data_IF_941238704755
#
_entry.id   IF_941238704755
#
_cell.length_a   1.000
_cell.length_b   1.000
_cell.length_c   1.000
_cell.angle_alpha   90.00
_cell.angle_beta   90.00
_cell.angle_gamma   90.00
#
_symmetry.space_group_name_H-M   'P 1'
#
loop_
_entity.id
_entity.type
_entity.pdbx_description
1 polymer ?
#
# COMPACT_ATOMS: atom_id res chain seq x y z
N UNK A 1 14.21 5.74 6.45
CA UNK A 1 14.74 4.22 6.30
C UNK A 1 13.63 3.50 5.14
N UNK A 2 12.21 3.72 5.02
CA UNK A 2 11.67 3.39 3.52
C UNK A 2 12.58 3.79 2.33
N UNK A 3 12.53 4.51 2.20
CA UNK A 3 13.22 5.22 0.40
C UNK A 3 15.17 4.49 0.60
N UNK A 4 15.61 4.25 1.70
CA UNK A 4 17.05 3.88 1.68
C UNK A 4 16.50 1.96 1.31
N UNK A 5 15.73 1.70 1.63
CA UNK A 5 15.45 0.05 1.34
C UNK A 5 15.15 0.01 -0.42
N UNK A 6 14.16 1.14 -0.50
CA UNK A 6 13.73 1.50 -2.26
C UNK A 6 14.95 1.30 -2.90
N UNK A 7 15.76 2.58 -2.70
CA UNK A 7 16.82 2.61 -3.10
C UNK A 7 18.08 1.36 -3.58
N UNK A 8 17.91 1.01 -2.41
CA UNK A 8 19.19 -0.25 -2.77
C UNK A 8 18.10 -1.71 -3.16
N UNK A 9 16.81 -1.86 -3.51
CA UNK A 9 16.11 -2.84 -4.45
C UNK A 9 16.48 -2.67 -5.65
N UNK A 10 16.32 -1.10 -5.69
CA UNK A 10 16.25 -1.01 -6.95
C UNK A 10 17.68 -0.89 -7.52
N UNK A 11 18.73 -0.55 -7.20
CA UNK A 11 20.09 -0.95 -7.55
C UNK A 11 20.44 -2.28 -7.66
N UNK A 12 20.08 -2.94 -6.75
CA UNK A 12 20.36 -4.48 -7.41
C UNK A 12 19.74 -5.27 -8.38
N UNK A 13 18.28 -4.72 -8.51
CA UNK A 13 17.48 -5.46 -9.55
C UNK A 13 18.32 -4.44 -11.06
N UNK A 14 18.49 -3.76 -10.68
CA UNK A 14 19.28 -3.29 -12.37
C UNK A 14 20.72 -3.47 -12.41
N UNK A 15 21.00 -4.15 -11.85
CA UNK A 15 22.47 -4.72 -11.33
C UNK A 15 22.25 -5.56 -13.00
N UNK A 16 23.29 -5.47 -13.90
CA UNK A 16 22.86 -5.98 -15.67
C UNK A 16 22.72 -7.57 -15.12
N UNK A 17 23.50 -8.38 -14.61
CA UNK A 17 23.42 -9.75 -14.15
C UNK A 17 21.86 -10.28 -13.64
N UNK A 18 21.81 -9.26 -12.62
CA UNK A 18 20.09 -9.54 -11.72
C UNK A 18 19.59 -9.54 -12.97
N UNK A 19 19.19 -7.89 -13.59
CA UNK A 19 18.15 -7.31 -14.33
C UNK A 19 17.80 -8.37 -15.19
N UNK A 20 19.27 -8.96 -15.81
CA UNK A 20 18.79 -9.99 -17.44
C UNK A 20 18.40 -11.36 -16.91
N UNK A 21 18.77 -11.75 -15.36
CA UNK A 21 17.91 -12.92 -14.83
C UNK A 21 15.95 -12.74 -14.73
N UNK A 22 16.09 -11.31 -14.13
CA UNK A 22 14.62 -11.24 -13.63
C UNK A 22 14.26 -10.63 -15.07
N UNK A 23 14.11 -10.30 -15.98
CA UNK A 23 13.42 -9.84 -17.23
C UNK A 23 13.12 -11.29 -18.37
N UNK A 24 14.11 -12.46 -17.85
CA UNK A 24 12.93 -13.66 -18.46
C UNK A 24 12.02 -14.09 -18.04
N UNK A 25 11.46 -13.75 -16.86
CA UNK A 25 9.87 -13.37 -16.37
C UNK A 25 9.50 -11.96 -16.70
N UNK A 26 8.74 -11.91 -18.15
CA UNK A 26 8.66 -10.58 -18.25
C UNK A 26 7.20 -9.72 -17.77
N UNK A 27 6.23 -11.23 -16.99
CA UNK A 27 5.25 -10.38 -16.23
C UNK A 27 5.71 -9.73 -14.85
N UNK A 28 7.22 -10.95 -14.10
CA UNK A 28 6.99 -10.95 -12.77
C UNK A 28 8.35 -9.53 -12.59
N UNK A 29 9.06 -9.43 -13.70
CA UNK A 29 9.76 -7.92 -13.79
C UNK A 29 8.57 -6.89 -13.99
N UNK A 30 7.72 -6.73 -14.93
CA UNK A 30 6.72 -5.85 -14.84
C UNK A 30 5.93 -5.14 -13.39
N UNK A 31 5.57 -6.18 -12.86
CA UNK A 31 5.34 -6.37 -11.62
C UNK A 31 5.73 -5.42 -10.70
N UNK A 32 7.38 -6.21 -10.33
CA UNK A 32 7.93 -6.12 -9.81
C UNK A 32 8.09 -4.11 -9.73
N UNK A 33 9.09 -3.43 -10.99
CA UNK A 33 8.78 -2.41 -11.54
C UNK A 33 7.80 -1.68 -11.32
N UNK A 34 6.37 -1.67 -11.28
CA UNK A 34 5.34 -1.49 -10.95
C UNK A 34 5.17 -1.05 -9.22
N UNK A 35 5.34 -1.93 -8.52
CA UNK A 35 5.04 -2.44 -7.38
C UNK A 35 6.13 -1.04 -7.00
N UNK A 36 7.49 -1.08 -7.10
CA UNK A 36 8.32 0.29 -6.56
C UNK A 36 7.67 1.62 -6.73
N UNK A 37 7.21 1.68 -7.71
CA UNK A 37 7.05 2.70 -8.37
C UNK A 37 5.49 3.62 -7.94
N UNK A 38 4.91 2.25 -7.29
CA UNK A 38 3.12 2.33 -6.44
C UNK A 38 4.01 2.78 -4.97
N UNK A 39 5.02 1.80 -4.44
CA UNK A 39 5.37 2.46 -3.31
C UNK A 39 6.17 4.04 -3.54
N UNK A 40 6.91 3.77 -4.29
CA UNK A 40 7.31 5.67 -4.06
C UNK A 40 5.94 6.64 -4.34
N UNK A 41 4.88 6.39 -5.30
CA UNK A 41 3.71 7.12 -5.16
C UNK A 41 3.33 7.32 -4.10
N UNK A 42 2.88 6.50 -3.44
CA UNK A 42 2.44 6.26 -1.88
C UNK A 42 3.40 6.75 -0.89
N UNK A 43 4.22 7.10 -0.77
CA UNK A 43 4.98 7.63 -0.16
C UNK A 43 4.67 8.97 -0.11
N UNK A 44 5.36 9.61 -1.14
CA UNK A 44 5.11 10.97 -1.92
C UNK A 44 3.63 11.37 -1.14
N UNK A 45 2.48 10.55 -1.51
CA UNK A 45 1.41 11.05 -0.78
C UNK A 45 1.08 11.49 0.57
N UNK A 46 1.76 9.99 0.90
CA UNK A 46 1.52 10.23 2.95
C UNK A 46 1.78 11.17 3.05
N UNK A 47 3.89 11.71 2.40
CA UNK A 47 4.28 12.26 3.34
C UNK A 47 3.29 13.99 2.69
N UNK A 48 3.01 14.04 1.69
CA UNK A 48 1.98 15.42 1.24
C UNK A 48 0.52 15.75 2.65
N UNK A 49 0.07 14.37 2.57
CA UNK A 49 -0.69 14.82 3.48
C UNK A 49 -0.34 14.70 5.10
N UNK A 50 0.92 14.57 5.49
CA UNK A 50 1.50 15.29 6.81
C UNK A 50 1.89 16.70 6.89
N UNK A 51 2.16 17.37 5.56
CA UNK A 51 2.01 18.77 5.11
C UNK A 51 1.12 19.52 4.99
N UNK A 52 -0.15 18.67 4.81
CA UNK A 52 -1.76 19.55 4.91
C UNK A 52 -1.84 20.25 6.24
N UNK A 53 -1.84 21.40 6.32
CA UNK A 53 -2.54 22.34 7.21
C UNK A 53 -3.98 22.07 7.71
N UNK A 54 -4.76 22.64 8.66
CA UNK A 54 -6.10 22.26 9.38
C UNK A 54 -7.23 22.41 8.33
N UNK A 55 -7.65 21.50 7.30
CA UNK A 55 -8.34 21.59 5.95
C UNK A 55 -9.48 22.13 7.16
N UNK A 56 -11.10 23.21 6.53
CA UNK A 56 -11.99 23.45 7.23
C UNK A 56 -13.42 23.03 6.19
N UNK A 57 -12.73 22.98 4.69
CA UNK A 57 -13.83 22.19 4.35
C UNK A 57 -14.31 20.83 4.32
N UNK A 58 -15.23 20.68 4.64
CA UNK A 58 -15.31 19.36 5.01
C UNK A 58 -15.31 17.72 4.07
N UNK A 59 -16.12 18.74 2.23
CA UNK A 59 -15.03 17.86 1.49
C UNK A 59 -13.73 17.33 1.43
N UNK A 60 -13.17 18.84 1.46
CA UNK A 60 -11.93 18.56 1.02
C UNK A 60 -11.15 17.34 2.32
N UNK A 61 -11.35 17.60 3.50
CA UNK A 61 -11.05 16.54 4.19
C UNK A 61 -11.12 15.31 4.40
N UNK A 62 -12.57 15.15 3.58
CA UNK A 62 -12.81 13.89 3.35
C UNK A 62 -12.03 13.35 2.24
N UNK A 63 -11.74 14.28 1.61
CA UNK A 63 -10.87 13.90 -0.12
C UNK A 63 -9.56 13.40 0.27
N UNK A 64 -9.04 14.25 1.66
CA UNK A 64 -7.45 13.98 2.32
C UNK A 64 -7.83 12.82 2.63
N UNK A 65 -8.20 12.32 3.82
CA UNK A 65 -8.66 11.41 4.53
C UNK A 65 -8.33 9.76 3.83
N UNK A 66 -9.63 9.91 2.61
CA UNK A 66 -9.71 9.28 1.74
C UNK A 66 -8.46 8.80 0.88
N UNK A 67 -7.68 9.76 0.39
CA UNK A 67 -6.28 9.72 -0.42
C UNK A 67 -5.18 9.20 0.56
N UNK A 68 -5.24 9.27 1.68
CA UNK A 68 -4.19 8.50 2.78
C UNK A 68 -4.58 7.34 2.72
N UNK A 69 -5.67 6.89 3.62
CA UNK A 69 -5.87 5.46 3.86
C UNK A 69 -5.73 5.03 2.15
N UNK A 70 -6.23 5.09 1.34
CA UNK A 70 -5.86 4.66 -0.33
C UNK A 70 -4.26 4.27 -0.10
N UNK A 71 -3.82 5.30 -0.31
CA UNK A 71 -2.22 5.55 -0.36
C UNK A 71 -1.38 4.55 0.06
N UNK A 72 -2.16 4.12 1.92
CA UNK A 72 -1.57 3.45 2.84
C UNK A 72 -1.91 1.46 2.44
N UNK A 73 -3.40 1.61 1.85
CA UNK A 73 -3.53 0.46 1.07
C UNK A 73 -2.63 0.10 -0.27
N UNK A 74 -2.77 0.98 -0.98
CA UNK A 74 -1.97 0.76 -2.10
C UNK A 74 -0.42 0.34 -1.73
N UNK A 75 0.04 1.36 -0.68
CA UNK A 75 1.66 0.94 -0.52
C UNK A 75 1.82 -0.95 0.20
N UNK A 76 0.68 -1.04 1.23
CA UNK A 76 1.04 -2.76 1.63
C UNK A 76 0.20 -3.63 0.52
N UNK A 77 -0.25 -3.28 -0.47
CA UNK A 77 -0.26 -4.69 -1.41
C UNK A 77 0.88 -4.19 -2.40
N UNK A 78 1.53 -2.88 -2.65
CA UNK A 78 2.75 -3.18 -3.56
C UNK A 78 3.81 -3.94 -2.91
N UNK A 79 3.99 -3.39 -1.77
CA UNK A 79 5.22 -4.20 -1.14
C UNK A 79 4.75 -5.94 -0.63
N UNK A 80 3.27 -6.22 -0.67
CA UNK A 80 3.12 -7.54 -0.71
C UNK A 80 3.60 -8.09 -2.11
N UNK A 81 3.21 -7.87 -3.06
CA UNK A 81 3.29 -7.98 -4.53
C UNK A 81 4.72 -8.27 -4.91
N UNK A 82 5.17 -6.99 -4.78
CA UNK A 82 7.02 -7.25 -4.52
C UNK A 82 7.64 -8.28 -3.75
N UNK A 83 7.28 -8.43 -3.05
CA UNK A 83 7.60 -9.91 -2.38
C UNK A 83 7.36 -11.25 -3.08
N UNK A 84 6.41 -11.27 -3.56
CA UNK A 84 5.77 -11.91 -4.39
C UNK A 84 6.45 -12.50 -5.44
N UNK A 85 6.58 -10.84 -5.90
CA UNK A 85 7.62 -10.97 -7.78
C UNK A 85 9.12 -11.55 -7.65
N UNK A 86 9.22 -11.59 -6.09
CA UNK A 86 10.84 -12.04 -5.95
C UNK A 86 10.68 -13.72 -5.20
N UNK A 87 9.59 -14.00 -5.36
CA UNK A 87 9.49 -15.68 -5.01
C UNK A 87 9.44 -15.44 -3.32
N UNK A 88 9.33 -14.27 -2.11
CA UNK A 88 9.50 -14.15 -0.94
C UNK A 88 7.91 -14.03 -0.44
N UNK A 89 7.71 -15.19 0.15
CA UNK A 89 6.18 -14.99 1.20
C UNK A 89 6.27 -14.22 2.14
N UNK A 90 5.29 -13.41 2.13
CA UNK A 90 5.12 -12.02 3.39
C UNK A 90 3.68 -12.22 3.86
N UNK A 91 3.28 -12.56 4.81
CA UNK A 91 2.53 -12.01 5.06
C UNK A 91 2.09 -10.92 5.96
N UNK A 92 0.76 -10.26 6.06
CA UNK A 92 0.55 -8.82 6.37
C UNK A 92 -0.26 -9.59 7.87
N UNK A 93 -0.79 -10.94 7.87
CA UNK A 93 -1.45 -10.90 9.03
C UNK A 93 -0.64 -11.02 10.44
N UNK A 94 0.74 -10.80 10.21
CA UNK A 94 1.72 -11.21 11.19
C UNK A 94 2.01 -9.29 11.90
N UNK A 95 1.51 -8.84 10.91
CA UNK A 95 1.56 -6.93 11.76
C UNK A 95 0.25 -6.74 11.83
N UNK A 96 -0.30 -6.27 13.38
CA UNK A 96 -1.25 -5.89 13.66
C UNK A 96 -1.56 -4.59 13.39
N UNK A 97 -0.73 -3.54 13.34
CA UNK A 97 -0.77 -2.42 12.71
C UNK A 97 -0.99 -2.04 11.22
N UNK A 98 -0.42 -3.02 10.35
CA UNK A 98 -0.79 -2.79 8.94
C UNK A 98 -2.76 -3.42 8.89
N UNK A 99 -3.07 -4.28 9.54
CA UNK A 99 -4.12 -4.99 9.86
C UNK A 99 -5.52 -4.25 10.57
N UNK A 100 -4.92 -2.88 11.18
CA UNK A 100 -5.53 -1.83 11.71
C UNK A 100 -6.10 -1.10 10.79
N UNK A 101 -4.76 -0.49 9.66
CA UNK A 101 -5.08 0.14 8.94
C UNK A 101 -6.42 0.13 7.88
N UNK A 102 -5.81 -0.97 7.18
CA UNK A 102 -7.15 -2.04 6.51
C UNK A 102 -8.88 -2.09 7.78
N UNK A 103 -8.16 -2.05 8.58
CA UNK A 103 -9.88 -1.98 9.43
C UNK A 103 -10.76 -0.36 9.60
N UNK A 104 -9.54 0.43 9.75
CA UNK A 104 -9.90 1.93 10.07
C UNK A 104 -11.03 2.17 8.52
N UNK A 105 -9.43 1.67 7.24
CA UNK A 105 -10.21 2.25 5.91
C UNK A 105 -11.61 1.73 5.83
N UNK A 106 -11.43 0.09 5.85
CA UNK A 106 -12.96 -0.53 5.81
C UNK A 106 -14.04 0.19 6.70
N UNK A 107 -14.40 0.47 7.71
CA UNK A 107 -15.46 1.25 8.28
C UNK A 107 -15.23 2.62 8.60
N UNK A 108 -14.57 3.51 8.14
CA UNK A 108 -14.54 4.39 7.74
C UNK A 108 -14.89 5.01 6.69
N UNK A 109 -14.19 4.51 5.74
CA UNK A 109 -14.62 5.47 3.81
C UNK A 109 -15.13 3.93 3.27
N UNK A 110 -14.65 2.71 3.05
CA UNK A 110 -15.62 1.57 2.71
C UNK A 110 -16.81 1.24 2.97
N UNK A 111 -17.59 2.40 4.04
CA UNK A 111 -18.89 1.90 4.33
C UNK A 111 -19.54 1.01 3.69
N UNK A 112 -19.55 -0.16 4.03
CA UNK A 112 -20.13 -1.29 3.62
C UNK A 112 -21.86 -1.10 3.97
N UNK A 113 -22.05 -0.90 2.71
CA UNK A 113 -23.29 -0.84 2.73
C UNK A 113 -24.10 -1.96 2.26
N UNK A 114 -23.98 -3.25 2.34
CA UNK A 114 -23.96 -4.08 2.58
C UNK A 114 -23.80 -4.65 4.36
N UNK A 115 -25.00 -4.12 4.78
CA UNK A 115 -25.16 -5.06 5.99
C UNK A 115 -24.52 -6.71 5.97
N UNK A 116 -23.70 -6.70 6.72
CA UNK A 116 -23.58 -7.83 7.11
C UNK A 116 -24.15 -8.45 8.91
N UNK A 117 -25.56 -9.17 8.18
CA UNK A 117 -26.62 -9.28 8.77
C UNK A 117 -25.36 -10.36 10.04
N UNK A 118 -24.93 -10.25 10.98
CA UNK A 118 -24.51 -11.23 12.46
C UNK A 118 -24.99 -10.07 13.51
N UNK A 119 -25.20 -10.08 14.37
CA UNK A 119 -26.38 -10.86 14.64
C UNK A 119 -27.06 -10.23 16.15
N UNK A 120 -28.40 -10.68 16.67
CA UNK A 120 -29.21 -10.71 17.63
C UNK A 120 -29.10 -9.22 18.24
N UNK A 121 -30.76 -9.06 18.23
CA UNK A 121 -30.79 -8.19 19.35
C UNK A 121 -31.52 -9.17 20.63
N UNK A 122 -30.69 -8.63 21.49
CA UNK A 122 -31.61 -9.01 22.99
C UNK A 122 -31.52 -8.01 23.78
N UNK A 123 -33.14 -7.95 24.00
CA UNK A 123 -33.53 -6.87 24.41
C UNK A 123 -32.70 -6.61 26.07
#
# INVERSE_FOLDING_TARGET
MMEESIRQITEIINSPRKQYSLIKNIDGWNQLCVCLDVIRETMRAIDAFTEIESETDRGKAYLYISGLLQALILQQDAVKHLCESLGISVSTDDCPELQEIRTIRHKSIGHPTKKTAKGKATY
#
